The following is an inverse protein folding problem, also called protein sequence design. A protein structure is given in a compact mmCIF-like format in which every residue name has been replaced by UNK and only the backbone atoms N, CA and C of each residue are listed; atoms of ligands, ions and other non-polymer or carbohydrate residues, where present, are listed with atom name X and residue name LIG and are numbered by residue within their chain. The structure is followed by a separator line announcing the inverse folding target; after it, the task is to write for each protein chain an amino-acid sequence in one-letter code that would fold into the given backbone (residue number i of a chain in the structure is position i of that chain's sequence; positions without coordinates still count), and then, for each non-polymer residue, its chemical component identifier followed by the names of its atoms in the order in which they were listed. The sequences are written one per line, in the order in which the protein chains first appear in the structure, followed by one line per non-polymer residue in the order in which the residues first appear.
data_IF_305376906960
#
_entry.id   IF_305376906960
#
_cell.length_a   1.000
_cell.length_b   1.000
_cell.length_c   1.000
_cell.angle_alpha   90.00
_cell.angle_beta   90.00
_cell.angle_gamma   90.00
#
_symmetry.space_group_name_H-M   'P 1'
#
loop_
_entity.id
_entity.type
_entity.pdbx_description
1 polymer ?
#
# COMPACT_ATOMS: atom_id res chain seq x y z
N UNK A 1 14.44 21.10 12.59
CA UNK A 1 14.07 20.01 11.83
C UNK A 1 15.01 19.08 13.08
N UNK A 2 16.16 19.16 13.43
CA UNK A 2 16.79 18.15 15.07
C UNK A 2 15.85 18.46 15.87
N UNK A 3 15.11 19.48 16.51
CA UNK A 3 14.11 19.47 17.27
C UNK A 3 13.26 18.65 17.08
N UNK A 4 12.58 18.09 16.07
CA UNK A 4 11.66 16.90 15.63
C UNK A 4 12.66 15.77 15.83
N UNK A 5 13.14 15.38 15.62
CA UNK A 5 14.00 14.40 15.71
C UNK A 5 14.40 13.88 16.99
N UNK A 6 15.10 14.74 17.57
CA UNK A 6 15.06 14.18 19.17
C UNK A 6 13.74 14.15 20.01
N UNK A 7 12.57 14.92 20.02
CA UNK A 7 11.57 15.05 20.66
C UNK A 7 11.20 13.42 20.15
N UNK A 8 10.64 13.10 18.88
CA UNK A 8 10.03 11.74 17.97
C UNK A 8 11.03 10.71 19.05
N UNK A 9 12.55 11.38 18.82
CA UNK A 9 13.18 9.89 19.11
C UNK A 9 12.82 9.60 21.23
N UNK A 10 12.62 10.82 21.80
CA UNK A 10 12.38 11.09 23.01
C UNK A 10 11.11 10.43 23.60
N UNK A 11 10.21 10.38 22.81
CA UNK A 11 8.56 10.08 23.24
C UNK A 11 8.64 8.51 22.83
N UNK A 12 9.34 7.86 21.61
CA UNK A 12 9.59 6.79 21.64
C UNK A 12 10.05 5.87 22.76
N UNK A 13 10.91 6.40 22.72
CA UNK A 13 12.05 6.18 24.31
C UNK A 13 10.91 5.49 25.55
N UNK A 14 10.11 6.74 25.29
CA UNK A 14 9.13 6.48 26.86
C UNK A 14 7.67 5.39 26.61
N UNK A 15 8.04 5.61 25.21
CA UNK A 15 6.77 3.96 25.08
C UNK A 15 7.94 3.02 24.93
N UNK A 16 8.95 3.02 24.73
CA UNK A 16 9.61 1.46 24.98
C UNK A 16 10.13 1.28 26.64
N UNK A 17 10.41 2.33 27.52
CA UNK A 17 10.53 1.79 28.65
C UNK A 17 9.35 2.33 29.33
N UNK A 18 7.80 1.84 28.61
CA UNK A 18 6.26 1.31 29.51
C UNK A 18 6.19 2.80 30.60
N UNK A 19 7.16 4.02 30.15
CA UNK A 19 6.57 5.22 31.07
C UNK A 19 5.11 6.16 30.86
N UNK A 20 4.87 6.07 29.24
CA UNK A 20 3.83 5.88 28.32
C UNK A 20 3.24 5.18 28.20
N UNK A 21 1.90 4.83 28.37
CA UNK A 21 1.09 3.99 28.16
C UNK A 21 0.58 3.02 27.07
N UNK A 22 0.66 2.28 26.69
CA UNK A 22 0.30 1.93 24.85
C UNK A 22 -1.11 1.06 25.09
N UNK A 23 -1.68 1.66 23.96
CA UNK A 23 -3.32 0.74 24.00
C UNK A 23 -2.65 -0.46 23.41
N UNK A 24 -3.58 -1.44 24.21
CA UNK A 24 -3.60 -2.80 23.95
C UNK A 24 -5.11 -2.99 23.48
N UNK A 25 -5.10 -4.60 22.77
CA UNK A 25 -5.82 -4.86 21.98
C UNK A 25 -6.19 -6.28 22.33
N UNK A 26 -7.71 -6.75 22.65
CA UNK A 26 -7.54 -8.09 22.27
C UNK A 26 -7.68 -8.99 21.45
N UNK A 27 -7.65 -8.10 20.09
CA UNK A 27 -7.51 -9.06 18.95
C UNK A 27 -6.10 -9.35 18.85
N UNK A 28 -5.18 -9.65 18.26
CA UNK A 28 -4.06 -10.11 17.84
C UNK A 28 -3.72 -8.80 16.50
N UNK A 29 -2.59 -8.16 16.99
CA UNK A 29 -2.52 -6.80 16.12
C UNK A 29 -0.56 -7.23 15.37
N UNK A 30 -1.45 -7.44 13.99
CA UNK A 30 -0.33 -7.97 13.03
C UNK A 30 0.14 -6.11 12.28
N UNK A 31 0.96 -5.63 12.47
CA UNK A 31 1.14 -4.46 11.86
C UNK A 31 2.44 -4.51 10.63
N UNK A 32 1.18 -4.08 9.22
CA UNK A 32 1.73 -3.65 8.27
C UNK A 32 2.81 -2.36 7.66
N UNK A 33 4.22 -2.04 8.12
CA UNK A 33 4.49 -0.83 7.73
C UNK A 33 5.71 -0.38 6.85
N UNK A 34 6.54 0.47 7.13
CA UNK A 34 7.97 0.99 6.21
C UNK A 34 8.26 1.65 7.42
N UNK A 35 9.73 1.64 6.70
CA UNK A 35 10.55 2.96 7.63
C UNK A 35 11.33 4.00 6.43
N UNK A 36 10.69 3.88 5.19
CA UNK A 36 10.59 4.85 3.68
C UNK A 36 9.59 5.57 3.50
N UNK A 37 9.75 6.74 2.86
CA UNK A 37 8.93 7.88 2.25
C UNK A 37 8.49 7.55 0.99
N UNK A 38 7.39 7.21 0.88
CA UNK A 38 6.74 6.80 -0.79
C UNK A 38 6.15 5.22 -0.72
N UNK A 39 6.27 4.92 -1.90
CA UNK A 39 5.43 3.59 -2.36
C UNK A 39 6.44 2.18 -2.04
N UNK A 40 6.13 1.57 -0.40
CA UNK A 40 7.35 0.26 -0.47
C UNK A 40 6.16 -0.83 -0.46
N UNK A 41 5.22 -0.65 -1.29
CA UNK A 41 4.10 -2.14 -1.88
C UNK A 41 3.19 -2.20 -0.56
N UNK A 42 2.93 -1.46 0.71
CA UNK A 42 2.47 -1.69 1.80
C UNK A 42 0.59 -2.89 1.20
N UNK A 43 -0.18 -1.51 0.64
CA UNK A 43 -1.10 -1.98 0.43
C UNK A 43 -1.29 -3.25 -0.19
N UNK A 44 -0.44 -3.23 -1.44
CA UNK A 44 -0.71 -5.07 -2.30
C UNK A 44 0.21 -6.10 -1.27
N UNK A 45 0.38 -5.64 -0.24
CA UNK A 45 0.81 -6.57 0.92
C UNK A 45 0.11 -7.00 1.57
N UNK A 46 -0.91 -5.95 2.10
CA UNK A 46 -2.02 -5.93 3.29
C UNK A 46 -3.43 -7.04 2.46
N UNK A 47 -3.54 -6.50 1.38
CA UNK A 47 -4.06 -7.68 0.38
C UNK A 47 -3.97 -8.58 0.48
N UNK A 48 -2.82 -9.28 0.09
CA UNK A 48 -2.15 -10.44 -0.16
C UNK A 48 -2.21 -11.20 1.59
N UNK A 49 -1.85 -10.54 2.14
CA UNK A 49 -2.17 -11.25 3.38
C UNK A 49 -3.49 -11.16 4.23
N UNK A 50 -4.15 -10.36 3.92
CA UNK A 50 -5.42 -10.73 3.90
C UNK A 50 -6.16 -11.98 3.72
N UNK A 51 -6.08 -11.86 2.20
CA UNK A 51 -6.52 -12.99 1.52
C UNK A 51 -5.86 -14.30 2.08
N UNK A 52 -4.95 -14.54 2.46
CA UNK A 52 -4.28 -15.82 2.72
C UNK A 52 -4.81 -15.94 4.33
N UNK A 53 -5.09 -15.04 5.14
CA UNK A 53 -5.87 -15.08 6.41
C UNK A 53 -7.13 -15.89 6.09
N UNK A 54 -7.71 -15.43 5.31
CA UNK A 54 -9.24 -15.38 5.05
C UNK A 54 -9.31 -16.72 3.93
N UNK A 55 -8.33 -17.18 3.18
CA UNK A 55 -7.78 -18.75 2.98
C UNK A 55 -7.74 -19.79 3.92
N UNK A 56 -7.39 -19.24 4.79
CA UNK A 56 -7.40 -20.54 6.06
C UNK A 56 -8.19 -20.42 7.09
N UNK A 57 -9.63 -19.62 6.72
CA UNK A 57 -10.76 -19.52 7.31
C UNK A 57 -10.39 -18.34 8.47
N UNK A 58 -9.57 -17.38 8.79
CA UNK A 58 -8.79 -16.64 9.99
C UNK A 58 -9.95 -15.05 9.33
N UNK A 59 -10.55 -14.51 10.08
CA UNK A 59 -11.87 -13.33 9.48
C UNK A 59 -10.65 -11.77 10.04
N UNK A 60 -9.96 -11.20 9.16
CA UNK A 60 -9.03 -10.19 9.78
C UNK A 60 -10.46 -8.78 9.64
N UNK A 61 -9.83 -7.48 10.33
CA UNK A 61 -10.16 -6.29 9.75
C UNK A 61 -9.18 -5.62 9.59
N UNK A 62 -8.87 -4.72 8.54
CA UNK A 62 -7.94 -3.99 8.39
C UNK A 62 -8.36 -2.41 9.36
N UNK A 63 -7.06 -1.86 9.90
CA UNK A 63 -7.36 -0.38 10.42
C UNK A 63 -6.47 0.09 9.63
N UNK A 64 -6.39 1.55 9.66
CA UNK A 64 -6.14 2.50 8.59
C UNK A 64 -6.08 3.61 8.75
N UNK A 65 -5.10 4.79 8.21
CA UNK A 65 -5.30 5.94 8.64
C UNK A 65 -6.52 6.94 7.84
N UNK A 66 -6.20 6.20 6.36
CA UNK A 66 -7.40 6.83 5.53
C UNK A 66 -6.58 8.35 4.64
N UNK A 67 -5.31 7.88 4.41
CA UNK A 67 -4.22 9.79 3.88
C UNK A 67 -4.60 10.07 2.70
N UNK A 68 -5.20 11.31 3.09
CA UNK A 68 -5.68 12.22 2.12
C UNK A 68 -7.32 12.50 1.82
N UNK A 69 -8.00 11.40 2.87
CA UNK A 69 -9.74 11.30 2.42
C UNK A 69 -10.00 12.59 3.39
N UNK A 70 -11.58 13.03 2.72
CA UNK A 70 -12.16 14.01 3.02
C UNK A 70 -12.80 14.17 4.34
N UNK A 71 -13.25 13.09 4.72
CA UNK A 71 -14.25 13.06 5.87
C UNK A 71 -12.78 13.03 7.23
N UNK A 72 -13.25 13.88 7.94
CA UNK A 72 -12.12 13.37 9.53
C UNK A 72 -13.07 12.13 10.14
N UNK A 73 -14.07 12.08 10.28
CA UNK A 73 -15.43 10.86 11.27
C UNK A 73 -14.66 9.58 11.25
N UNK A 74 -14.57 9.22 12.34
CA UNK A 74 -14.68 7.47 11.99
C UNK A 74 -15.22 6.13 10.85
N UNK A 75 -14.60 5.70 10.45
CA UNK A 75 -15.40 5.38 9.26
C UNK A 75 -15.23 3.37 9.62
N UNK A 76 -16.46 2.97 9.66
CA UNK A 76 -16.40 1.46 9.55
C UNK A 76 -16.86 1.22 7.70
N UNK A 77 -16.12 0.78 7.26
CA UNK A 77 -16.31 0.57 5.76
C UNK A 77 -16.52 -1.14 5.32
N UNK A 78 -17.51 -1.32 5.35
CA UNK A 78 -18.07 -2.56 4.76
C UNK A 78 -18.37 -3.12 3.49
N UNK A 79 -19.20 -1.90 3.18
CA UNK A 79 -19.32 -2.17 1.21
C UNK A 79 -18.92 -0.96 0.63
N UNK A 80 -18.39 -1.29 -1.34
CA UNK A 80 -17.67 -0.56 -1.33
C UNK A 80 -18.37 0.75 -2.11
N UNK A 81 -20.03 0.76 -2.55
CA UNK A 81 -20.93 1.81 -2.79
C UNK A 81 -21.10 2.25 -1.67
N UNK A 82 -21.09 2.36 -0.39
CA UNK A 82 -21.08 3.33 1.08
C UNK A 82 -20.25 4.62 0.75
N UNK A 83 -19.39 5.00 0.17
CA UNK A 83 -18.68 5.85 0.18
C UNK A 83 -17.76 5.94 -1.18
N UNK A 84 -17.38 7.44 -1.76
CA UNK A 84 -16.90 7.34 -2.65
C UNK A 84 -15.13 7.69 -2.54
N UNK A 85 -14.03 7.28 -3.89
CA UNK A 85 -12.67 7.04 -3.17
C UNK A 85 -12.16 8.67 -2.16
N UNK A 86 -13.00 9.49 -2.45
CA UNK A 86 -12.51 11.18 -1.95
C UNK A 86 -12.43 10.67 -0.43
N UNK A 87 -13.86 10.15 0.07
CA UNK A 87 -14.81 9.99 1.59
C UNK A 87 -13.55 9.46 2.13
N UNK A 88 -12.75 7.90 1.28
CA UNK A 88 -12.00 7.17 2.50
C UNK A 88 -10.47 7.24 2.06
N UNK A 89 -10.27 7.59 1.00
CA UNK A 89 -9.01 7.62 0.70
C UNK A 89 -8.45 6.68 -0.64
N UNK A 90 -7.61 7.02 -1.07
CA UNK A 90 -7.39 5.98 -2.25
C UNK A 90 -6.97 4.48 -2.46
N UNK A 91 -5.94 3.72 -1.05
CA UNK A 91 -5.87 3.17 -0.22
C UNK A 91 -6.58 2.34 0.30
N UNK A 92 -7.69 2.59 1.37
CA UNK A 92 -8.65 1.78 1.67
C UNK A 92 -9.68 1.58 0.73
N UNK A 93 -9.78 2.44 -0.47
CA UNK A 93 -11.00 2.09 -1.42
C UNK A 93 -10.48 0.72 -2.58
N UNK A 94 -8.96 0.63 -2.67
CA UNK A 94 -8.16 -0.25 -3.17
C UNK A 94 -8.32 -1.62 -2.41
N UNK A 95 -8.12 -1.29 -1.00
CA UNK A 95 -8.70 -2.51 -0.28
C UNK A 95 -10.02 -3.01 -0.59
N UNK A 96 -10.74 -2.12 0.09
CA UNK A 96 -12.12 -2.57 0.02
C UNK A 96 -12.56 -3.08 -1.34
N UNK A 97 -12.08 -2.70 -2.76
CA UNK A 97 -11.98 -3.49 -3.99
C UNK A 97 -11.49 -4.43 -3.70
N UNK A 98 -10.63 -5.10 -3.11
CA UNK A 98 -10.03 -5.79 -3.64
C UNK A 98 -10.34 -7.10 -2.28
N UNK A 99 -10.70 -6.69 -1.27
CA UNK A 99 -11.39 -7.66 -0.16
C UNK A 99 -12.58 -7.42 0.19
N UNK A 100 -13.80 -7.40 -1.14
CA UNK A 100 -14.72 -7.01 -0.53
C UNK A 100 -15.61 -7.69 1.10
N UNK A 101 -15.32 -8.64 1.52
CA UNK A 101 -15.97 -9.74 2.55
C UNK A 101 -14.69 -9.44 3.91
N UNK A 102 -13.94 -7.89 4.30
CA UNK A 102 -12.76 -7.44 4.73
C UNK A 102 -13.73 -6.39 5.42
N UNK A 103 -13.86 -6.13 6.57
CA UNK A 103 -13.75 -5.00 7.04
C UNK A 103 -12.68 -4.21 7.36
N UNK A 104 -12.97 -2.52 7.04
CA UNK A 104 -12.02 -1.54 6.84
C UNK A 104 -12.60 -0.38 8.04
N UNK A 105 -11.83 -0.13 9.05
CA UNK A 105 -11.58 0.77 9.97
C UNK A 105 -10.70 1.56 9.45
N UNK A 106 -11.24 3.03 9.42
CA UNK A 106 -10.22 4.20 8.91
C UNK A 106 -10.78 5.33 10.09
N UNK A 107 -9.62 5.63 10.78
CA UNK A 107 -9.48 6.55 11.54
C UNK A 107 -8.19 7.09 12.02
N UNK A 108 -8.24 8.37 12.11
CA UNK A 108 -6.76 9.26 12.43
C UNK A 108 -6.26 8.54 13.95
N UNK A 109 -7.21 8.66 14.80
CA UNK A 109 -6.85 7.88 15.97
C UNK A 109 -6.83 6.27 15.92
N UNK A 110 -5.94 5.40 16.11
CA UNK A 110 -5.73 4.08 15.60
C UNK A 110 -6.35 3.69 17.04
N UNK A 111 -6.33 4.00 18.36
CA UNK A 111 -6.34 3.32 19.20
C UNK A 111 -7.51 3.04 19.76
N UNK A 112 -8.50 4.35 18.72
CA UNK A 112 -10.28 4.29 18.84
C UNK A 112 -10.13 2.90 18.04
N UNK A 113 -9.73 2.73 16.74
CA UNK A 113 -10.05 2.51 16.04
C UNK A 113 -10.34 0.39 16.18
N UNK A 114 -8.63 0.29 17.45
CA UNK A 114 -8.85 -0.59 17.77
C UNK A 114 -9.89 -0.87 18.90
N UNK A 115 -10.30 -0.30 19.32
CA UNK A 115 -11.15 -0.70 20.36
C UNK A 115 -12.70 -0.82 19.38
N UNK A 116 -13.02 -0.23 18.45
CA UNK A 116 -14.20 -0.15 17.29
C UNK A 116 -13.70 -1.81 16.87
N UNK A 117 -12.88 -2.20 16.58
CA UNK A 117 -12.09 -3.64 16.44
C UNK A 117 -12.38 -4.64 17.12
N UNK A 118 -12.23 -4.20 18.37
CA UNK A 118 -12.28 -5.28 19.26
C UNK A 118 -14.03 -5.54 19.46
N UNK A 119 -14.73 -4.51 19.06
CA UNK A 119 -16.19 -4.97 18.89
C UNK A 119 -16.90 -6.20 17.81
N UNK A 120 -16.61 -5.59 16.94
CA UNK A 120 -16.66 -6.36 16.11
C UNK A 120 -17.31 -8.08 15.89
N UNK A 121 -18.32 -8.64 15.32
CA UNK A 121 -18.25 -9.96 16.06
C UNK A 121 -17.78 -10.41 14.74
N UNK A 122 -17.18 -11.98 15.23
CA UNK A 122 -16.34 -12.95 14.42
C UNK A 122 -14.87 -12.73 13.59
N UNK A 123 -14.56 -11.12 14.40
CA UNK A 123 -12.95 -11.27 13.62
C UNK A 123 -12.28 -11.59 14.38
N UNK A 124 -11.14 -12.05 14.30
CA UNK A 124 -9.94 -12.87 14.58
C UNK A 124 -8.92 -12.17 14.93
N UNK A 125 -8.20 -11.38 14.09
CA UNK A 125 -6.71 -10.36 14.03
C UNK A 125 -7.30 -9.05 13.82
N UNK A 126 -6.64 -8.35 13.79
CA UNK A 126 -6.32 -6.85 13.33
C UNK A 126 -4.95 -6.34 12.37
N UNK A 127 -5.50 -6.56 11.20
CA UNK A 127 -4.28 -5.84 10.51
C UNK A 127 -4.10 -4.15 10.38
N UNK A 128 -2.59 -3.91 11.02
CA UNK A 128 -2.36 -2.02 11.02
C UNK A 128 -1.94 -1.74 9.86
N UNK A 129 -2.67 -1.35 9.42
CA UNK A 129 -2.13 -0.57 7.89
C UNK A 129 -1.31 0.65 8.40
N UNK A 130 -0.09 0.63 8.12
CA UNK A 130 1.48 1.71 8.13
C UNK A 130 1.40 1.57 9.71
N UNK A 131 1.29 0.72 10.36
CA UNK A 131 1.45 0.53 11.58
C UNK A 131 2.87 1.15 12.23
N UNK A 132 4.04 0.74 11.49
CA UNK A 132 5.28 0.82 12.40
C UNK A 132 5.65 2.15 13.12
N UNK A 133 5.12 3.56 12.29
CA UNK A 133 5.33 4.65 13.24
C UNK A 133 4.20 4.60 14.65
N UNK A 134 3.52 3.91 14.99
CA UNK A 134 2.34 3.67 16.10
C UNK A 134 2.69 3.36 17.24
N UNK A 135 3.78 3.70 17.43
CA UNK A 135 4.75 3.18 18.76
C UNK A 135 3.80 2.97 20.18
N UNK A 136 2.64 3.80 20.17
CA UNK A 136 1.76 4.10 21.26
C UNK A 136 0.59 2.30 21.30
N UNK A 137 0.89 1.49 20.34
CA UNK A 137 -0.12 0.73 20.45
C UNK A 137 0.70 -0.57 20.13
N UNK A 138 0.75 -1.82 20.99
CA UNK A 138 1.13 -2.57 21.01
C UNK A 138 0.96 -3.98 20.16
N UNK A 139 1.60 -4.40 18.90
CA UNK A 139 1.74 -5.33 17.98
C UNK A 139 2.19 -6.69 18.25
N UNK A 140 1.60 -7.43 18.17
CA UNK A 140 1.96 -9.06 18.02
C UNK A 140 2.84 -9.39 17.27
N UNK A 141 2.67 -8.86 15.84
CA UNK A 141 3.60 -9.05 14.77
C UNK A 141 3.65 -7.76 14.46
N UNK A 142 5.31 -7.72 14.30
CA UNK A 142 5.54 -5.88 13.15
C UNK A 142 6.26 -6.35 11.98
N UNK A 143 5.63 -6.70 10.70
CA UNK A 143 5.92 -6.57 9.69
C UNK A 143 6.46 -5.96 9.14
N UNK A 144 7.95 -5.38 8.44
CA UNK A 144 8.36 -3.99 7.76
C UNK A 144 8.67 -4.73 6.42
N UNK A 145 8.36 -3.41 5.47
CA UNK A 145 8.51 -3.04 4.13
C UNK A 145 9.40 -2.60 3.47
N UNK A 146 10.78 -2.64 2.84
CA UNK A 146 11.45 -2.07 2.56
C UNK A 146 11.65 -1.89 1.14
N UNK A 147 11.29 -0.84 0.03
CA UNK A 147 11.69 -0.59 -1.65
C UNK A 147 13.48 -0.52 -1.51
N UNK A 148 13.62 -1.49 -2.19
CA UNK A 148 15.15 -1.31 -2.94
C UNK A 148 15.19 -0.96 -4.01
N UNK A 149 14.47 -0.58 -5.07
CA UNK A 149 14.33 0.00 -6.18
C UNK A 149 15.58 1.39 -6.22
N UNK A 150 15.62 1.91 -5.33
CA UNK A 150 16.49 3.01 -5.01
C UNK A 150 18.06 2.69 -4.56
N UNK A 151 18.88 3.58 -4.46
CA UNK A 151 20.43 3.47 -4.65
C UNK A 151 20.19 3.56 -3.01
N UNK A 152 21.15 2.99 -2.40
CA UNK A 152 21.66 2.98 -0.81
C UNK A 152 21.72 4.65 -0.27
N UNK A 153 22.44 5.34 -0.98
CA UNK A 153 22.99 6.93 -0.96
C UNK A 153 21.30 7.63 -0.42
N UNK A 154 20.18 7.29 -1.18
CA UNK A 154 18.91 7.70 -0.26
C UNK A 154 18.10 7.20 0.76
N UNK A 155 19.10 5.83 0.96
CA UNK A 155 18.64 5.03 2.61
C UNK A 155 19.44 6.03 4.01
N UNK A 156 18.54 7.23 3.45
CA UNK A 156 19.56 8.37 4.99
C UNK A 156 18.44 8.99 5.93
N UNK A 157 18.23 9.11 6.68
CA UNK A 157 17.20 10.18 7.27
C UNK A 157 16.58 11.49 6.40
N UNK A 158 15.68 11.68 6.38
CA UNK A 158 14.81 12.80 5.71
C UNK A 158 15.27 13.97 6.56
N UNK A 159 16.06 14.45 5.90
CA UNK A 159 15.57 15.35 4.54
C UNK A 159 16.67 14.81 3.48
N UNK A 160 17.93 14.24 4.22
CA UNK A 160 18.95 13.64 3.95
C UNK A 160 18.80 12.47 2.61
N UNK A 161 17.44 11.88 2.53
CA UNK A 161 17.46 10.78 2.26
C UNK A 161 15.92 10.50 2.26
N UNK A 162 15.13 9.60 2.41
CA UNK A 162 13.63 9.16 2.32
C UNK A 162 13.46 8.23 3.38
N UNK A 163 14.04 7.76 4.35
CA UNK A 163 13.48 7.49 5.61
C UNK A 163 13.02 8.33 6.54
N UNK A 164 11.92 7.67 6.88
CA UNK A 164 11.35 8.28 8.19
C UNK A 164 11.74 8.43 9.49
N UNK A 165 12.54 7.08 9.51
CA UNK A 165 12.91 5.92 10.69
C UNK A 165 14.46 5.79 10.59
N UNK A 166 15.07 5.69 11.93
CA UNK A 166 16.62 4.93 11.37
C UNK A 166 16.57 3.20 10.93
N UNK A 167 17.71 3.30 10.14
CA UNK A 167 17.56 1.38 10.12
C UNK A 167 17.61 0.84 11.19
N UNK A 168 18.57 1.00 12.11
CA UNK A 168 18.33 0.40 13.74
C UNK A 168 16.62 0.58 14.23
N UNK A 169 15.78 0.95 14.05
CA UNK A 169 14.75 0.99 14.18
C UNK A 169 13.95 -0.71 13.70
N UNK A 170 14.43 -1.23 13.02
CA UNK A 170 14.26 -2.53 11.97
C UNK A 170 14.71 -3.44 13.19
N UNK A 171 15.77 -3.22 14.35
CA UNK A 171 15.65 -4.76 15.56
C UNK A 171 14.16 -4.35 16.24
N UNK A 172 13.36 -3.93 15.75
CA UNK A 172 11.59 -4.05 16.50
C UNK A 172 10.76 -4.68 15.18
N UNK A 173 11.32 -5.13 14.29
CA UNK A 173 10.72 -6.00 13.13
C UNK A 173 10.71 -7.33 13.24
N UNK A 174 9.85 -7.90 13.29
CA UNK A 174 9.68 -9.50 13.10
C UNK A 174 10.17 -9.97 11.99
N UNK A 175 9.22 -9.43 10.86
CA UNK A 175 9.86 -9.64 9.75
C UNK A 175 9.63 -8.62 8.86
N UNK A 176 11.21 -8.46 8.10
CA UNK A 176 11.67 -7.88 7.68
C UNK A 176 11.62 -7.93 5.60
N UNK A 177 10.76 -7.48 4.75
CA UNK A 177 10.42 -7.98 3.28
C UNK A 177 10.79 -6.95 2.38
N UNK A 178 12.16 -7.38 1.86
CA UNK A 178 12.27 -6.36 0.49
C UNK A 178 11.63 -6.41 -0.84
N UNK A 179 10.95 -5.37 -1.15
CA UNK A 179 10.41 -5.43 -2.24
C UNK A 179 10.64 -3.91 -3.64
N UNK A 180 9.96 -4.49 -5.01
CA UNK A 180 10.41 -3.44 -5.96
C UNK A 180 12.01 -3.15 -6.32
N UNK A 181 12.98 -4.06 -6.51
CA UNK A 181 14.14 -3.55 -6.93
C UNK A 181 15.32 -5.06 -6.44
N UNK A 182 16.62 -4.84 -7.55
CA UNK A 182 16.79 -5.73 -7.19
C UNK A 182 18.53 -5.45 -6.32
N UNK A 183 18.28 -4.28 -5.70
CA UNK A 183 19.47 -3.15 -5.26
C UNK A 183 19.85 -3.98 -3.44
N UNK A 184 20.96 -4.30 -3.31
CA UNK A 184 21.50 -4.54 -2.08
C UNK A 184 21.77 -3.43 -1.61
N UNK A 185 21.67 -3.38 -0.10
CA UNK A 185 21.88 -2.61 0.69
C UNK A 185 22.92 -3.35 1.56
N UNK A 186 24.01 -2.53 2.08
CA UNK A 186 25.21 -3.35 2.77
C UNK A 186 24.26 -2.58 4.33
N UNK A 187 23.87 -1.77 4.16
CA UNK A 187 22.91 -1.37 6.08
C UNK A 187 21.96 -2.48 6.21
N UNK A 188 21.91 -3.52 5.53
CA UNK A 188 20.50 -4.29 5.85
C UNK A 188 21.22 -5.37 6.23
N UNK A 189 22.60 -5.73 6.13
CA UNK A 189 23.70 -7.15 5.96
C UNK A 189 23.24 -7.71 7.24
N UNK A 190 23.08 -6.94 8.08
CA UNK A 190 22.85 -7.41 9.58
C UNK A 190 21.36 -7.91 10.54
N UNK A 191 20.30 -7.73 9.24
CA UNK A 191 19.04 -8.01 8.99
C UNK A 191 18.58 -9.01 8.54
N UNK A 192 17.70 -10.01 9.01
CA UNK A 192 17.43 -11.17 8.23
C UNK A 192 16.10 -10.80 7.58
N UNK A 193 16.74 -10.61 6.01
CA UNK A 193 15.30 -9.65 4.95
C UNK A 193 15.12 -11.06 4.09
N UNK A 194 13.89 -10.97 4.15
CA UNK A 194 13.25 -12.00 2.90
C UNK A 194 12.31 -11.04 1.81
N UNK A 195 13.11 -11.70 -0.04
CA UNK A 195 12.77 -11.18 -1.10
C UNK A 195 11.05 -11.15 -0.96
N UNK A 196 10.13 -10.43 -1.53
CA UNK A 196 8.80 -10.84 -1.93
C UNK A 196 8.79 -10.88 -3.14
N UNK A 197 7.58 -11.28 -3.88
CA UNK A 197 7.44 -11.46 -5.40
C UNK A 197 6.56 -10.78 -5.75
N UNK A 198 6.92 -9.46 -6.87
CA UNK A 198 5.70 -8.96 -7.05
C UNK A 198 5.57 -9.15 -8.32
N UNK A 199 4.68 -9.17 -8.62
CA UNK A 199 3.94 -9.98 -9.85
C UNK A 199 2.51 -8.47 -10.61
N UNK A 200 2.80 -8.74 -11.52
CA UNK A 200 1.30 -7.41 -12.44
C UNK A 200 0.24 -8.35 -13.31
N UNK A 201 -0.59 -7.57 -13.16
CA UNK A 201 -1.83 -7.95 -14.26
C UNK A 201 -2.76 -7.15 -15.07
N UNK A 202 -2.94 -7.07 -15.72
CA UNK A 202 -3.81 -5.88 -17.23
C UNK A 202 -5.00 -6.22 -17.17
N UNK A 203 -5.74 -5.33 -16.34
CA UNK A 203 -7.23 -5.41 -15.91
C UNK A 203 -7.86 -4.64 -16.92
N UNK A 204 -8.65 -4.86 -18.18
CA UNK A 204 -9.69 -4.36 -18.51
C UNK A 204 -10.49 -3.00 -18.13
N UNK A 205 -10.31 -1.95 -17.10
CA UNK A 205 -11.29 -0.81 -16.65
C UNK A 205 -12.79 -1.04 -17.07
N UNK A 206 -12.77 -1.24 -17.72
CA UNK A 206 -14.71 -1.35 -18.16
C UNK A 206 -15.12 -2.68 -18.39
N UNK A 207 -14.34 -3.42 -18.28
CA UNK A 207 -15.25 -5.12 -18.46
C UNK A 207 -14.35 -5.85 -16.84
N UNK A 208 -14.01 -4.81 -16.00
CA UNK A 208 -13.29 -5.62 -14.89
C UNK A 208 -12.35 -6.56 -14.85
N UNK A 209 -12.35 -7.32 -15.84
CA UNK A 209 -11.35 -8.72 -16.67
C UNK A 209 -10.37 -8.30 -16.48
N UNK A 210 -9.72 -9.75 -16.21
CA UNK A 210 -8.03 -10.10 -16.67
C UNK A 210 -7.85 -10.25 -17.82
N UNK A 211 -7.09 -9.28 -18.47
CA UNK A 211 -6.90 -9.48 -19.65
C UNK A 211 -5.33 -9.86 -20.07
N UNK A 212 -4.62 -10.75 -20.63
CA UNK A 212 -3.59 -10.60 -21.38
C UNK A 212 -2.25 -9.34 -21.73
N UNK A 213 -1.32 -9.68 -21.43
CA UNK A 213 -0.29 -8.52 -22.11
C UNK A 213 -0.59 -8.69 -23.53
N UNK A 214 -0.21 -9.45 -23.98
CA UNK A 214 -0.12 -9.89 -25.37
C UNK A 214 -1.29 -8.83 -26.52
N UNK A 215 -2.33 -8.94 -25.98
CA UNK A 215 -3.32 -7.56 -26.34
C UNK A 215 -3.18 -6.41 -27.00
N UNK A 216 -1.37 -5.98 -26.08
CA UNK A 216 -1.32 -5.03 -26.39
C UNK A 216 -0.39 -4.97 -27.32
N UNK A 217 0.23 -6.17 -28.12
CA UNK A 217 0.84 -6.09 -29.12
C UNK A 217 0.36 -6.63 -30.63
N UNK A 218 -0.73 -6.79 -30.60
CA UNK A 218 -2.03 -7.01 -31.72
C UNK A 218 -1.49 -6.34 -33.07
N UNK A 219 -1.88 -6.82 -33.85
CA UNK A 219 -1.44 -6.64 -35.53
C UNK A 219 -1.97 -4.32 -35.49
N UNK A 220 -2.74 -4.33 -35.00
CA UNK A 220 -3.38 -3.01 -35.00
C UNK A 220 -2.16 -2.19 -34.28
N UNK A 221 -1.87 -1.20 -34.91
CA UNK A 221 -0.93 -0.50 -34.23
C UNK A 221 -1.63 0.85 -33.51
N UNK A 222 -2.32 0.53 -32.20
CA UNK A 222 -2.54 1.26 -31.50
C UNK A 222 -1.53 2.13 -30.48
N UNK A 223 -1.61 3.29 -30.21
CA UNK A 223 -0.48 4.10 -29.64
C UNK A 223 -0.94 3.61 -28.23
N UNK A 224 0.11 3.11 -27.51
CA UNK A 224 0.02 3.52 -25.76
C UNK A 224 0.44 4.33 -24.80
N UNK A 225 -0.57 5.15 -24.47
CA UNK A 225 -0.51 6.28 -23.77
C UNK A 225 -0.71 5.76 -21.73
N UNK A 226 0.77 6.13 -21.07
CA UNK A 226 0.74 5.85 -20.09
C UNK A 226 0.39 6.80 -19.22
N UNK A 227 -1.01 7.00 -18.02
CA UNK A 227 -1.14 7.38 -17.06
C UNK A 227 -0.37 7.55 -15.89
N UNK A 228 0.24 8.45 -15.20
CA UNK A 228 0.60 7.87 -13.45
C UNK A 228 0.77 9.28 -13.11
N UNK A 229 0.08 9.11 -11.46
CA UNK A 229 -0.25 10.29 -10.66
C UNK A 229 0.10 10.07 -9.56
N UNK A 230 1.03 8.99 -9.46
CA UNK A 230 2.23 8.21 -7.90
C UNK A 230 2.72 8.82 -7.89
N UNK A 231 3.53 8.84 -6.07
CA UNK A 231 4.66 9.30 -5.41
C UNK A 231 5.82 9.03 -6.65
N UNK A 232 6.01 8.01 -7.51
CA UNK A 232 7.17 7.89 -8.14
C UNK A 232 6.94 6.94 -9.26
N UNK A 233 5.98 8.05 -10.48
CA UNK A 233 6.16 7.86 -11.73
C UNK A 233 7.57 7.12 -12.69
N UNK A 234 8.27 7.29 -12.43
CA UNK A 234 9.41 6.95 -12.92
C UNK A 234 9.68 5.29 -12.67
N UNK A 235 9.00 5.21 -12.01
CA UNK A 235 9.13 3.38 -11.45
C UNK A 235 8.00 2.52 -12.07
N UNK A 236 6.61 3.45 -12.32
CA UNK A 236 5.21 2.70 -13.07
C UNK A 236 6.02 2.78 -14.43
N UNK A 237 6.66 3.38 -14.94
CA UNK A 237 7.15 3.44 -16.42
C UNK A 237 8.20 2.62 -16.48
N UNK A 238 9.08 2.34 -15.67
CA UNK A 238 10.11 1.47 -15.76
C UNK A 238 9.41 0.05 -15.64
N UNK A 239 8.44 -0.33 -14.95
CA UNK A 239 7.55 -1.17 -14.63
C UNK A 239 7.24 -1.60 -16.24
N UNK A 240 6.34 -1.10 -16.92
CA UNK A 240 5.65 -1.15 -17.68
C UNK A 240 6.95 -1.37 -19.05
N UNK A 241 8.12 -1.16 -19.15
CA UNK A 241 8.98 -1.39 -20.21
C UNK A 241 9.38 -2.62 -19.90
N UNK A 242 9.71 -3.09 -18.17
CA UNK A 242 10.26 -4.38 -17.97
C UNK A 242 9.32 -5.28 -18.59
N UNK A 243 8.33 -5.09 -18.36
CA UNK A 243 6.82 -6.20 -18.75
C UNK A 243 7.12 -5.94 -20.71
N UNK A 244 7.56 -5.29 -21.50
CA UNK A 244 7.77 -5.14 -22.38
C UNK A 244 6.47 -4.17 -23.50
N UNK A 245 6.19 -3.19 -22.48
CA UNK A 245 5.16 -1.99 -22.57
C UNK A 245 5.55 -0.97 -22.97
N UNK A 246 5.97 -0.68 -24.36
CA UNK A 246 6.49 0.85 -24.66
C UNK A 246 5.52 1.53 -24.59
N UNK A 247 5.39 2.75 -23.93
CA UNK A 247 4.82 3.66 -24.05
C UNK A 247 5.01 5.09 -25.07
N UNK A 248 4.05 5.59 -25.91
CA UNK A 248 4.24 6.75 -27.13
C UNK A 248 4.20 7.67 -26.47
N UNK A 249 3.40 7.85 -25.28
CA UNK A 249 3.31 9.28 -24.51
C UNK A 249 2.86 8.84 -23.26
N UNK A 250 4.00 9.23 -21.83
CA UNK A 250 3.97 9.44 -21.12
C UNK A 250 3.45 10.86 -20.42
N UNK A 251 2.78 10.59 -19.93
CA UNK A 251 1.52 11.94 -19.05
C UNK A 251 1.57 11.67 -17.55
N UNK A 252 2.96 12.28 -16.69
CA UNK A 252 2.86 12.23 -15.45
C UNK A 252 2.31 13.79 -14.98
N UNK A 253 1.13 13.38 -13.83
CA UNK A 253 0.61 14.15 -13.11
C UNK A 253 1.41 14.50 -11.54
N UNK A 254 0.69 15.47 -10.78
CA UNK A 254 1.20 15.24 -9.25
C UNK A 254 0.49 14.12 -8.57
N UNK A 255 0.90 13.79 -7.68
CA UNK A 255 0.37 12.96 -6.79
C UNK A 255 -0.62 13.00 -6.09
N UNK A 256 -1.91 12.22 -6.51
CA UNK A 256 -3.06 13.10 -5.50
C UNK A 256 -3.84 14.01 -6.58
N UNK A 257 -3.30 13.80 -7.90
CA UNK A 257 -3.62 14.86 -8.87
C UNK A 257 -5.21 14.73 -9.00
N UNK A 258 -6.08 15.78 -8.98
CA UNK A 258 -7.35 15.55 -9.33
C UNK A 258 -8.09 16.08 -11.23
N UNK A 259 -8.14 14.92 -11.71
CA UNK A 259 -8.37 14.93 -12.72
C UNK A 259 -9.81 15.83 -13.25
N UNK A 260 -9.97 16.34 -14.51
CA UNK A 260 -10.84 17.09 -14.54
C UNK A 260 -11.21 16.97 -16.56
N UNK A 261 -12.51 16.66 -16.53
CA UNK A 261 -12.74 15.99 -17.74
C UNK A 261 -12.71 17.39 -18.83
N UNK A 262 -12.55 18.62 -17.99
CA UNK A 262 -12.85 19.84 -19.46
C UNK A 262 -11.53 20.41 -19.54
N UNK A 263 -10.39 19.88 -18.33
CA UNK A 263 -9.14 20.45 -18.41
C UNK A 263 -7.88 19.61 -19.14
N UNK A 264 -8.43 18.62 -18.71
CA UNK A 264 -7.29 16.62 -19.24
C UNK A 264 -7.74 17.02 -20.08
N UNK A 265 -6.81 17.45 -21.56
CA UNK A 265 -7.77 16.71 -22.57
C UNK A 265 -6.98 15.51 -23.28
N UNK A 266 -7.67 14.36 -22.96
CA UNK A 266 -7.47 13.08 -22.82
C UNK A 266 -7.91 12.77 -24.57
N UNK A 267 -6.99 12.54 -26.10
CA UNK A 267 -7.68 12.32 -27.07
C UNK A 267 -8.77 10.77 -27.20
N UNK A 268 -9.64 11.20 -26.91
CA UNK A 268 -10.62 10.08 -27.45
C UNK A 268 -10.11 9.49 -28.58
N UNK A 269 -9.65 8.41 -29.30
CA UNK A 269 -9.68 7.77 -30.56
C UNK A 269 -9.17 6.87 -29.98
N UNK A 270 -9.92 5.94 -31.34
CA UNK A 270 -10.63 4.39 -31.35
C UNK A 270 -8.61 3.89 -31.27
N UNK A 271 -7.63 4.67 -32.16
CA UNK A 271 -6.32 3.79 -31.99
C UNK A 271 -5.22 4.20 -30.89
N UNK A 272 -6.03 4.77 -29.36
CA UNK A 272 -5.42 5.04 -28.62
C UNK A 272 -5.55 4.00 -26.83
N UNK A 273 -4.36 3.83 -26.59
CA UNK A 273 -4.83 2.45 -25.30
C UNK A 273 -4.44 3.35 -24.21
N UNK A 274 -5.01 3.63 -23.30
CA UNK A 274 -4.55 3.94 -21.99
C UNK A 274 -4.39 2.99 -20.93
N UNK A 275 -2.75 3.21 -20.56
CA UNK A 275 -2.73 2.54 -19.23
C UNK A 275 -2.14 3.33 -18.21
N UNK A 276 -2.98 2.97 -17.09
CA UNK A 276 -2.66 3.57 -15.50
C UNK A 276 -2.84 2.29 -14.23
N UNK A 277 -2.30 3.08 -13.36
CA UNK A 277 -2.79 2.60 -11.71
C UNK A 277 -4.44 2.86 -11.48
N UNK A 278 -4.55 1.87 -10.27
CA UNK A 278 -5.96 1.71 -9.69
C UNK A 278 -6.17 3.31 -8.89
N UNK A 279 -5.22 3.34 -8.37
CA UNK A 279 -5.36 5.25 -7.72
C UNK A 279 -5.28 6.21 -8.49
N UNK A 280 -4.87 6.01 -9.51
CA UNK A 280 -5.58 7.05 -10.90
C UNK A 280 -6.46 6.75 -11.17
N UNK A 281 -7.04 5.50 -11.70
CA UNK A 281 -8.39 5.57 -12.58
C UNK A 281 -9.44 5.72 -11.94
N UNK A 282 -9.87 5.36 -10.00
CA UNK A 282 -10.44 5.77 -9.51
C UNK A 282 -11.17 7.52 -9.26
N UNK A 283 -10.07 8.61 -9.86
CA UNK A 283 -9.87 9.55 -9.84
C UNK A 283 -10.11 10.34 -11.61
N UNK A 284 -9.87 9.63 -12.12
CA UNK A 284 -10.25 9.74 -13.79
C UNK A 284 -11.75 9.49 -13.81
N UNK A 285 -12.02 10.60 -14.40
CA UNK A 285 -13.95 11.31 -14.90
C UNK A 285 -13.92 10.82 -16.02
N UNK A 286 -13.43 9.67 -16.33
CA UNK A 286 -12.64 9.24 -17.58
C UNK A 286 -14.15 8.50 -18.75
N UNK A 287 -14.78 9.20 -19.91
CA UNK A 287 -15.54 8.37 -20.83
C UNK A 287 -14.71 7.91 -21.85
N UNK A 288 -12.92 8.12 -21.52
CA UNK A 288 -12.27 6.93 -22.41
C UNK A 288 -12.25 5.98 -22.58
N UNK A 289 -12.16 5.04 -24.13
CA UNK A 289 -11.70 3.83 -24.01
C UNK A 289 -11.27 3.10 -24.96
N UNK A 290 -9.82 2.68 -25.11
CA UNK A 290 -10.02 1.76 -23.72
C UNK A 290 -8.61 1.83 -23.02
N UNK A 291 -9.67 1.78 -21.65
CA UNK A 291 -8.47 1.83 -20.19
C UNK A 291 -7.96 0.50 -19.87
N UNK A 292 -6.75 0.47 -19.64
CA UNK A 292 -6.37 -0.69 -18.65
C UNK A 292 -5.30 -0.23 -17.74
N UNK A 293 -5.76 -1.27 -16.54
CA UNK A 293 -4.66 -0.65 -14.87
C UNK A 293 -3.94 -1.72 -15.03
N UNK A 294 -2.88 -1.30 -15.03
CA UNK A 294 -1.39 -2.21 -14.18
C UNK A 294 -1.75 -2.39 -12.76
N UNK A 295 -2.87 -3.57 -12.50
CA UNK A 295 -2.91 -4.16 -10.97
C UNK A 295 -1.65 -4.91 -10.41
N UNK A 296 -0.95 -4.35 -9.32
CA UNK A 296 0.28 -4.73 -8.79
C UNK A 296 -0.39 -5.95 -7.44
N UNK A 297 0.34 -6.84 -7.41
CA UNK A 297 0.10 -8.08 -6.54
C UNK A 297 1.33 -8.34 -6.01
N UNK A 298 1.40 -9.13 -4.66
CA UNK A 298 2.46 -9.73 -3.90
C UNK A 298 2.02 -10.97 -3.92
N UNK A 299 2.78 -11.74 -3.52
CA UNK A 299 2.79 -13.28 -3.65
C UNK A 299 3.52 -13.71 -2.54
N UNK A 300 3.16 -13.55 -0.95
CA UNK A 300 3.84 -13.62 0.46
C UNK A 300 3.34 -15.40 0.41
N UNK A 301 4.84 -15.72 0.25
CA UNK A 301 5.20 -17.30 0.29
C UNK A 301 5.99 -17.44 1.60
N UNK A 302 5.74 -17.02 2.87
CA UNK A 302 5.81 -17.09 3.88
C UNK A 302 5.13 -18.32 5.53
N UNK A 303 5.82 -19.55 4.89
CA UNK A 303 4.97 -20.46 6.56
C UNK A 303 4.90 -20.18 7.80
N UNK A 304 6.26 -19.55 7.52
CA UNK A 304 6.93 -19.14 9.39
C UNK A 304 5.79 -17.81 9.67
N UNK A 305 5.58 -16.91 9.29
CA UNK A 305 4.48 -16.00 9.04
C UNK A 305 3.36 -16.72 9.62
N UNK A 306 3.00 -17.36 8.45
CA UNK A 306 1.43 -17.65 8.46
C UNK A 306 1.29 -19.09 9.57
N UNK A 307 2.59 -19.25 10.21
CA UNK A 307 2.10 -20.06 11.68
C UNK A 307 2.20 -19.23 12.87
N UNK A 308 3.03 -18.31 12.93
CA UNK A 308 2.94 -17.35 14.05
C UNK A 308 1.65 -16.57 14.05
N UNK A 309 0.92 -16.35 13.23
CA UNK A 309 0.18 -15.55 13.27
C UNK A 309 -1.36 -16.64 13.76
N UNK A 310 -1.37 -17.96 13.42
CA UNK A 310 -2.41 -18.51 13.52
C UNK A 310 -1.72 -19.38 15.27
N UNK A 311 -0.51 -18.99 15.84
CA UNK A 311 -0.62 -19.07 16.74
C UNK A 311 -0.87 -18.15 18.12
N UNK A 312 -1.37 -17.60 17.19
CA UNK A 312 -1.79 -16.08 17.96
C UNK A 312 -3.52 -15.82 18.41
N UNK A 313 -4.22 -16.55 17.57
CA UNK A 313 -5.31 -16.76 17.27
C UNK A 313 -6.16 -18.11 17.84
#
# INVERSE_FOLDING_TARGET
MFLVYVVTTLRDKLYEYQILKSTHSRLPVISVGNIQMGGSGKTPFVISLCNKLLEENIKPVIVTRGYKRRTKNQIIFKDINQYSVWDVGDEPYLQKLKLPNVDIIIDYNKSRALEVANSLSGVECIILDDGFQSKYIQKNIEIVLINNWQTENNFQLFPLGNLRESVSALKKAHHIYMTKGANEFKRLSDYNTKKVEINYKLIDAQNKTEISFNVLHSKEKKKIYGICGIANPAQFFETLNNLNINCDKKIMVPNHYKYNANSDKFEDQENIIYITTYKDYFKLDLKISPIFILDMYVNIDDNILMKKIKNLI
#
